data_IF_376887526898
#
_entry.id   IF_376887526898
#
_cell.length_a   1.000
_cell.length_b   1.000
_cell.length_c   1.000
_cell.angle_alpha   90.00
_cell.angle_beta   90.00
_cell.angle_gamma   90.00
#
_symmetry.space_group_name_H-M   'P 1'
#
loop_
_entity.id
_entity.type
_entity.pdbx_description
1 polymer ?
#
# COMPACT_ATOMS: atom_id res chain seq x y z
N UNK A 1 -11.58 10.05 14.23
CA UNK A 1 -10.57 8.76 13.59
C UNK A 1 -10.68 7.80 14.46
N UNK A 2 -10.08 7.28 15.50
CA UNK A 2 -10.26 6.27 16.16
C UNK A 2 -11.42 5.82 16.86
N UNK A 3 -11.98 6.81 18.14
CA UNK A 3 -13.35 6.80 18.62
C UNK A 3 -14.48 6.97 17.74
N UNK A 4 -14.04 7.91 16.70
CA UNK A 4 -15.38 7.87 16.03
C UNK A 4 -15.73 6.88 15.08
N UNK A 5 -14.44 6.12 14.61
CA UNK A 5 -14.68 4.59 13.72
C UNK A 5 -15.64 3.66 14.89
N UNK A 6 -15.16 3.82 16.27
CA UNK A 6 -16.00 2.55 17.11
C UNK A 6 -17.67 3.58 17.32
N UNK A 7 -18.03 4.16 17.49
CA UNK A 7 -18.99 5.03 17.57
C UNK A 7 -20.12 4.58 16.16
N UNK A 8 -19.34 4.64 15.09
CA UNK A 8 -20.01 4.60 13.81
C UNK A 8 -20.61 3.35 13.46
N UNK A 9 -19.35 2.12 13.96
CA UNK A 9 -19.53 0.76 13.94
C UNK A 9 -21.00 0.25 15.48
N UNK A 10 -20.94 1.03 16.30
CA UNK A 10 -21.88 0.92 17.23
C UNK A 10 -23.11 1.21 16.62
N UNK A 11 -23.01 2.30 16.36
CA UNK A 11 -24.86 3.15 15.60
C UNK A 11 -24.94 2.05 14.56
N UNK A 12 -24.04 1.17 13.46
CA UNK A 12 -24.73 0.56 12.33
C UNK A 12 -24.98 -0.58 13.07
N UNK A 13 -24.30 -1.17 14.10
CA UNK A 13 -25.14 -2.60 15.12
C UNK A 13 -26.25 -2.46 15.24
N UNK A 14 -26.98 -0.94 16.08
CA UNK A 14 -28.16 -0.43 16.69
C UNK A 14 -29.04 -0.33 15.63
N UNK A 15 -28.91 -0.21 14.20
CA UNK A 15 -29.51 0.29 13.62
C UNK A 15 -29.43 -1.56 12.39
N UNK A 16 -28.87 -1.79 11.97
CA UNK A 16 -29.09 -3.54 11.96
C UNK A 16 -30.03 -4.19 12.60
N UNK A 17 -29.47 -4.15 13.87
CA UNK A 17 -31.14 -4.97 15.19
C UNK A 17 -32.42 -4.19 15.22
N UNK A 18 -32.39 -3.14 14.74
CA UNK A 18 -33.72 -2.14 14.70
C UNK A 18 -33.91 -2.46 13.67
N UNK A 19 -33.23 -2.42 12.36
CA UNK A 19 -34.29 -2.78 10.75
C UNK A 19 -34.45 -4.91 10.91
N UNK A 20 -34.16 -5.36 11.42
CA UNK A 20 -34.35 -7.05 11.64
C UNK A 20 -35.46 -6.69 12.90
N UNK A 21 -35.99 -6.04 13.58
CA UNK A 21 -37.25 -5.97 14.36
C UNK A 21 -38.22 -5.48 13.85
N UNK A 22 -37.83 -4.28 13.03
CA UNK A 22 -38.81 -3.57 11.95
C UNK A 22 -39.52 -4.63 11.06
N UNK A 23 -38.14 -5.58 10.02
CA UNK A 23 -38.22 -6.79 9.17
C UNK A 23 -39.42 -7.71 10.03
N UNK A 24 -39.45 -8.19 11.31
CA UNK A 24 -40.01 -8.92 11.82
C UNK A 24 -41.99 -8.77 11.79
N UNK A 25 -41.38 -7.27 12.65
CA UNK A 25 -42.72 -6.43 12.87
C UNK A 25 -44.13 -6.86 11.63
N UNK A 26 -43.26 -5.88 10.27
CA UNK A 26 -43.93 -6.35 8.84
C UNK A 26 -44.31 -7.66 8.51
N UNK A 27 -43.32 -8.54 8.47
CA UNK A 27 -43.71 -9.97 8.62
C UNK A 27 -45.37 -10.65 9.41
N UNK A 28 -45.01 -10.18 10.72
CA UNK A 28 -46.37 -10.67 11.81
C UNK A 28 -47.54 -9.94 11.25
N UNK A 29 -47.68 -8.59 10.99
CA UNK A 29 -48.63 -7.93 10.28
C UNK A 29 -49.01 -8.36 8.85
N UNK A 30 -47.85 -8.85 8.12
CA UNK A 30 -48.46 -9.17 6.93
C UNK A 30 -48.87 -8.15 5.89
N UNK A 31 -47.91 -7.07 6.29
CA UNK A 31 -47.99 -5.40 5.79
C UNK A 31 -46.17 -5.19 5.25
N UNK A 32 -45.96 -5.05 4.30
CA UNK A 32 -44.77 -4.77 3.75
C UNK A 32 -44.19 -3.42 3.14
N UNK A 33 -43.71 -3.02 3.93
CA UNK A 33 -43.52 -1.34 3.48
C UNK A 33 -42.66 -0.91 2.79
N UNK A 34 -42.10 -1.54 1.76
CA UNK A 34 -40.56 -1.42 0.99
C UNK A 34 -39.90 0.01 0.97
N UNK A 35 -40.67 1.09 0.88
CA UNK A 35 -40.08 2.40 1.25
C UNK A 35 -39.03 2.75 2.16
N UNK A 36 -39.76 2.06 3.32
CA UNK A 36 -39.22 2.10 4.91
C UNK A 36 -38.53 1.35 5.12
N UNK A 37 -38.13 0.13 4.51
CA UNK A 37 -37.06 -0.49 5.00
C UNK A 37 -35.78 -0.21 3.63
N UNK A 38 -36.04 0.70 2.91
CA UNK A 38 -35.27 0.93 1.62
C UNK A 38 -34.71 2.24 2.51
N UNK A 39 -35.36 3.40 2.87
CA UNK A 39 -35.02 4.34 4.10
C UNK A 39 -33.48 3.61 4.98
N UNK A 40 -34.30 2.74 5.58
CA UNK A 40 -32.98 2.62 6.85
C UNK A 40 -31.79 1.56 6.59
N UNK A 41 -32.37 0.80 4.99
CA UNK A 41 -31.08 0.10 4.23
C UNK A 41 -30.07 1.43 3.88
N UNK A 42 -30.43 2.64 3.33
CA UNK A 42 -29.92 3.84 2.84
C UNK A 42 -29.23 4.15 4.22
N UNK A 43 -29.57 4.41 5.51
CA UNK A 43 -29.08 4.97 6.44
C UNK A 43 -27.56 4.04 6.67
N UNK A 44 -28.27 2.56 7.32
CA UNK A 44 -27.20 1.49 7.18
C UNK A 44 -25.68 1.82 6.08
N UNK A 45 -26.27 1.95 4.75
CA UNK A 45 -25.57 2.18 3.81
C UNK A 45 -24.48 2.80 3.91
N UNK A 46 -24.91 4.43 4.66
CA UNK A 46 -24.40 5.64 4.34
C UNK A 46 -23.22 5.83 5.78
N UNK A 47 -23.72 4.48 6.85
CA UNK A 47 -22.74 4.43 8.21
C UNK A 47 -21.45 3.54 7.18
N UNK A 48 -22.10 2.55 6.27
CA UNK A 48 -20.95 1.94 6.19
C UNK A 48 -19.90 2.41 4.85
N UNK A 49 -20.66 3.49 4.25
CA UNK A 49 -19.38 4.37 3.29
C UNK A 49 -18.64 4.93 4.47
N UNK A 50 -19.28 5.50 5.14
CA UNK A 50 -18.31 6.82 6.56
C UNK A 50 -17.23 5.95 6.85
N UNK A 51 -17.84 4.46 7.26
CA UNK A 51 -16.78 3.71 8.08
C UNK A 51 -16.13 3.04 7.02
N UNK A 52 -15.68 2.85 5.57
CA UNK A 52 -14.77 2.45 5.39
C UNK A 52 -13.44 3.59 4.46
N UNK A 53 -14.37 4.89 4.61
CA UNK A 53 -14.09 6.27 4.28
C UNK A 53 -13.04 6.60 5.64
N UNK A 54 -13.37 6.55 7.15
CA UNK A 54 -12.38 6.31 8.34
C UNK A 54 -11.08 5.55 8.15
N UNK A 55 -11.54 3.95 7.74
CA UNK A 55 -10.55 2.97 7.82
C UNK A 55 -9.48 3.15 6.57
N UNK A 56 -9.64 3.75 5.62
CA UNK A 56 -8.80 4.29 4.48
C UNK A 56 -7.53 5.41 5.09
N UNK A 57 -8.53 6.36 5.85
CA UNK A 57 -8.04 7.14 5.97
C UNK A 57 -6.91 6.64 7.48
N UNK A 58 -7.25 5.87 8.65
CA UNK A 58 -6.16 5.37 9.04
C UNK A 58 -5.42 4.00 8.73
N UNK A 59 -5.54 3.61 7.51
CA UNK A 59 -4.75 2.45 6.85
C UNK A 59 -3.44 3.54 6.31
N UNK A 60 -3.95 4.93 5.53
CA UNK A 60 -3.24 5.42 4.81
C UNK A 60 -2.32 6.10 6.06
N UNK A 61 -2.76 6.53 7.22
CA UNK A 61 -1.64 7.09 8.34
C UNK A 61 -0.85 6.45 9.25
N UNK A 62 -1.25 5.27 8.79
CA UNK A 62 -0.74 3.36 9.68
C UNK A 62 0.56 3.27 8.21
N UNK A 63 0.37 3.67 7.09
CA UNK A 63 1.28 2.90 6.25
C UNK A 63 2.71 4.09 6.17
N UNK A 64 1.92 5.71 6.24
CA UNK A 64 3.14 6.29 6.76
C UNK A 64 4.05 6.28 7.82
N UNK A 65 3.69 6.07 9.00
CA UNK A 65 4.36 5.68 10.09
C UNK A 65 5.24 4.18 10.12
N UNK A 66 5.11 3.86 9.29
CA UNK A 66 6.26 2.44 9.09
C UNK A 66 7.05 2.67 8.13
N UNK A 67 7.22 3.32 7.43
CA UNK A 67 8.39 4.12 6.61
C UNK A 67 9.46 4.82 7.62
N UNK A 68 9.31 4.54 9.21
CA UNK A 68 10.54 5.07 9.71
C UNK A 68 11.17 4.01 10.40
N UNK A 69 12.42 3.59 10.43
CA UNK A 69 12.91 2.61 10.71
C UNK A 69 12.93 2.75 12.37
N UNK A 70 14.20 3.62 12.60
CA UNK A 70 14.65 4.16 13.64
C UNK A 70 14.52 5.35 14.25
N UNK A 71 15.60 5.65 15.60
CA UNK A 71 15.74 6.92 15.81
C UNK A 71 16.94 7.69 15.78
N UNK A 72 17.21 8.48 15.17
CA UNK A 72 19.16 9.23 15.37
C UNK A 72 18.81 9.16 16.87
N UNK A 73 20.94 9.35 17.05
CA UNK A 73 20.51 10.16 18.06
C UNK A 73 20.41 11.36 18.95
N UNK A 74 20.02 12.24 17.97
CA UNK A 74 19.71 13.64 18.03
C UNK A 74 18.13 13.71 18.60
N UNK A 75 17.24 12.17 18.44
CA UNK A 75 16.46 11.83 18.52
C UNK A 75 15.12 12.06 17.74
N UNK A 76 15.58 12.39 16.29
CA UNK A 76 14.67 12.54 15.42
C UNK A 76 14.40 11.19 14.63
N UNK A 77 12.70 10.70 14.36
CA UNK A 77 12.48 9.86 13.27
C UNK A 77 13.74 9.52 12.19
N UNK A 78 14.28 8.52 12.04
CA UNK A 78 14.72 7.62 10.48
C UNK A 78 14.17 7.39 9.65
N UNK A 79 13.86 7.57 8.37
CA UNK A 79 13.42 7.06 7.44
C UNK A 79 13.71 6.30 6.73
N UNK A 80 13.05 4.54 6.54
CA UNK A 80 13.94 3.62 5.80
C UNK A 80 14.79 3.84 4.28
N UNK A 81 15.56 3.64 4.43
CA UNK A 81 16.66 3.40 3.29
C UNK A 81 17.13 5.56 3.29
N UNK A 82 17.12 5.66 4.54
CA UNK A 82 17.65 7.38 4.40
C UNK A 82 19.18 7.19 5.06
N UNK A 83 20.20 7.50 4.31
CA UNK A 83 21.49 7.41 4.73
C UNK A 83 22.09 8.59 5.56
N UNK A 84 21.17 9.58 5.66
CA UNK A 84 21.31 10.45 6.89
C UNK A 84 20.42 11.22 7.06
N UNK A 85 20.62 11.69 8.76
CA UNK A 85 19.51 12.05 9.77
C UNK A 85 18.95 13.78 9.05
N UNK A 86 17.81 14.00 8.04
CA UNK A 86 16.97 15.09 7.95
C UNK A 86 16.90 16.42 9.36
N UNK A 87 17.34 16.10 10.37
CA UNK A 87 17.41 16.98 11.38
C UNK A 87 18.93 17.09 11.56
N UNK A 88 19.64 16.42 12.18
CA UNK A 88 21.05 16.95 12.79
C UNK A 88 22.26 16.65 11.25
N UNK A 89 21.82 16.03 10.04
CA UNK A 89 22.53 15.59 9.01
C UNK A 89 23.54 14.75 9.39
N UNK A 90 23.59 13.97 10.99
CA UNK A 90 24.40 12.76 10.89
C UNK A 90 23.94 11.55 9.48
N UNK A 91 24.92 10.57 9.28
CA UNK A 91 24.72 9.46 8.88
C UNK A 91 24.35 8.79 9.35
N UNK A 92 23.10 7.91 9.03
CA UNK A 92 22.45 6.84 10.12
C UNK A 92 22.34 5.71 8.90
N UNK A 93 22.43 4.14 9.51
CA UNK A 93 22.46 3.54 9.23
C UNK A 93 23.73 2.37 9.42
N UNK A 94 23.93 1.19 8.08
CA UNK A 94 24.84 0.48 8.06
C UNK A 94 25.52 0.40 6.87
N UNK A 95 25.09 1.08 6.07
CA UNK A 95 25.69 1.25 4.10
C UNK A 95 26.53 2.58 4.10
N UNK A 96 27.82 1.77 3.84
CA UNK A 96 28.77 2.23 3.57
C UNK A 96 28.49 4.01 3.47
N UNK A 97 29.20 5.09 3.78
CA UNK A 97 29.20 6.07 3.63
C UNK A 97 30.62 7.02 3.29
N UNK A 98 30.83 7.62 2.27
CA UNK A 98 32.41 7.65 1.60
C UNK A 98 32.69 9.07 1.87
N UNK A 99 33.04 9.46 2.52
CA UNK A 99 33.80 10.95 2.19
C UNK A 99 34.10 11.16 0.84
N UNK A 100 34.03 12.92 -0.02
CA UNK A 100 34.41 13.36 -1.15
C UNK A 100 35.76 13.84 -0.93
N UNK A 101 36.50 12.96 -1.80
CA UNK A 101 38.22 13.43 -1.70
C UNK A 101 38.58 15.02 -1.66
N UNK A 102 37.84 15.66 -2.21
CA UNK A 102 38.25 16.93 -2.82
C UNK A 102 37.46 18.00 -1.31
N UNK A 103 36.11 17.77 -0.83
CA UNK A 103 35.79 18.59 0.27
C UNK A 103 35.25 17.89 1.05
N UNK A 104 35.55 16.74 1.21
CA UNK A 104 35.06 16.12 2.75
C UNK A 104 33.81 15.80 3.54
N UNK A 105 32.85 16.24 2.14
CA UNK A 105 31.54 16.30 1.82
C UNK A 105 31.16 14.77 2.48
N UNK A 106 30.37 14.30 3.29
CA UNK A 106 29.91 12.73 3.14
C UNK A 106 29.04 12.42 2.53
N UNK A 107 28.92 11.71 1.79
CA UNK A 107 28.55 11.05 0.49
C UNK A 107 28.12 9.33 0.43
N UNK A 108 26.85 9.19 -0.10
CA UNK A 108 26.42 7.52 0.22
C UNK A 108 27.91 7.25 -0.95
N UNK A 109 27.85 6.01 -0.57
CA UNK A 109 28.87 4.88 -1.28
C UNK A 109 28.92 4.80 -3.05
N UNK A 110 27.15 4.45 -3.77
CA UNK A 110 27.10 4.90 -4.75
C UNK A 110 26.55 5.88 -4.97
N UNK A 111 27.31 7.44 -4.54
CA UNK A 111 26.81 8.36 -5.42
C UNK A 111 27.67 8.74 -6.70
N UNK A 112 27.51 9.00 -7.71
CA UNK A 112 28.25 9.18 -8.95
C UNK A 112 29.15 10.75 -8.45
N UNK A 113 28.59 11.63 -7.96
CA UNK A 113 29.08 13.29 -8.10
C UNK A 113 28.40 13.23 -6.56
N UNK A 114 29.39 14.48 -6.05
CA UNK A 114 29.46 15.14 -5.14
C UNK A 114 28.01 16.08 -4.84
N UNK A 115 26.81 16.40 -4.28
CA UNK A 115 25.91 17.58 -4.26
C UNK A 115 26.64 18.79 -3.88
N UNK A 116 27.73 18.70 -2.92
CA UNK A 116 28.60 19.64 -2.25
C UNK A 116 29.30 20.63 -3.11
N UNK A 117 30.30 19.53 -3.84
CA UNK A 117 31.77 20.28 -4.97
C UNK A 117 31.05 20.14 -6.56
N UNK A 118 30.42 18.89 -6.77
CA UNK A 118 29.95 19.12 -8.02
C UNK A 118 31.18 17.43 -8.82
N UNK A 119 32.33 17.42 -8.02
CA UNK A 119 33.38 16.56 -8.15
C UNK A 119 32.40 15.08 -8.33
N UNK A 120 32.65 14.21 -9.41
CA UNK A 120 32.59 13.35 -9.98
C UNK A 120 33.32 12.13 -8.46
N UNK A 121 31.71 11.38 -7.72
CA UNK A 121 32.54 10.33 -6.34
C UNK A 121 32.98 9.13 -7.06
N UNK A 122 34.15 8.46 -6.95
CA UNK A 122 34.84 7.43 -6.78
C UNK A 122 33.77 6.85 -6.56
N UNK A 123 33.20 5.43 -7.31
CA UNK A 123 32.12 4.51 -6.60
C UNK A 123 33.23 3.44 -5.97
N UNK A 124 33.02 2.75 -4.87
CA UNK A 124 33.49 1.21 -4.73
C UNK A 124 34.06 0.51 -5.44
N UNK A 125 35.00 0.39 -5.40
CA UNK A 125 35.32 -0.69 -6.74
C UNK A 125 34.80 -1.78 -6.40
N UNK A 126 33.08 -2.31 -6.99
CA UNK A 126 32.45 -4.16 -6.52
C UNK A 126 34.03 -4.39 -6.89
N UNK A 127 33.57 -5.33 -5.75
CA UNK A 127 33.95 -6.97 -5.84
C UNK A 127 33.05 -7.83 -6.75
N UNK A 128 33.97 -8.45 -7.81
CA UNK A 128 33.16 -9.53 -8.37
C UNK A 128 32.44 -10.48 -7.73
N UNK A 129 31.26 -10.15 -7.40
CA UNK A 129 30.30 -11.28 -6.88
C UNK A 129 29.42 -11.86 -8.01
N UNK A 130 30.03 -12.71 -8.84
CA UNK A 130 28.98 -13.21 -10.01
C UNK A 130 28.26 -13.88 -9.46
N UNK A 131 26.17 -13.28 -10.04
CA UNK A 131 25.50 -13.90 -10.30
C UNK A 131 25.26 -14.75 -11.12
N UNK A 132 25.64 -15.93 -11.34
CA UNK A 132 25.41 -16.43 -12.61
C UNK A 132 23.23 -16.64 -12.60
N UNK A 133 23.14 -15.88 -13.86
CA UNK A 133 21.96 -15.88 -14.13
C UNK A 133 21.34 -17.29 -14.40
N UNK A 134 20.77 -18.80 -13.62
CA UNK A 134 20.31 -19.51 -14.18
C UNK A 134 19.64 -19.49 -15.35
N UNK A 135 19.92 -19.58 -16.06
CA UNK A 135 19.12 -20.01 -17.46
C UNK A 135 18.41 -21.38 -17.49
N UNK A 136 17.56 -21.70 -16.91
CA UNK A 136 16.18 -23.09 -17.08
C UNK A 136 15.42 -22.27 -18.26
N UNK A 137 16.25 -22.72 -19.58
CA UNK A 137 15.18 -23.14 -20.62
C UNK A 137 14.39 -23.84 -20.85
N UNK A 138 13.29 -23.52 -20.42
CA UNK A 138 12.02 -24.72 -20.57
C UNK A 138 12.09 -24.28 -22.46
N UNK A 139 12.02 -25.21 -23.33
CA UNK A 139 11.81 -25.58 -24.49
C UNK A 139 10.32 -26.32 -24.88
N UNK A 140 9.62 -25.58 -25.41
CA UNK A 140 8.53 -26.09 -26.10
C UNK A 140 9.03 -27.05 -27.01
N UNK A 141 8.73 -27.97 -27.59
CA UNK A 141 9.09 -29.04 -28.59
C UNK A 141 7.94 -28.16 -29.37
N UNK A 142 8.41 -28.22 -31.06
CA UNK A 142 7.22 -27.97 -31.57
C UNK A 142 6.90 -28.79 -32.79
N UNK A 143 5.30 -29.48 -32.72
CA UNK A 143 4.96 -30.16 -33.68
C UNK A 143 3.70 -30.33 -34.40
N UNK A 144 3.84 -29.61 -35.82
CA UNK A 144 2.75 -29.88 -36.74
C UNK A 144 1.77 -28.61 -36.95
N UNK A 145 2.23 -28.30 -38.12
CA UNK A 145 0.43 -27.80 -38.89
C UNK A 145 -0.57 -28.21 -39.05
N UNK A 146 -1.97 -28.09 -39.10
CA UNK A 146 -2.99 -28.13 -40.10
C UNK A 146 -3.75 -27.37 -40.05
N UNK A 147 -3.79 -26.82 -41.66
CA UNK A 147 -5.03 -25.88 -41.43
C UNK A 147 -6.59 -26.25 -41.50
N UNK A 148 -7.55 -25.37 -41.41
CA UNK A 148 -9.06 -25.45 -41.22
C UNK A 148 -10.05 -24.33 -40.85
N UNK A 149 -10.56 -23.25 -40.50
CA UNK A 149 -11.54 -22.30 -41.01
C UNK A 149 -12.01 -22.88 -41.67
N UNK A 150 -14.19 -22.96 -40.99
CA UNK A 150 -14.96 -22.09 -41.09
C UNK A 150 -15.85 -21.59 -40.21
N UNK A 151 -15.75 -20.11 -39.66
CA UNK A 151 -17.49 -20.01 -39.37
C UNK A 151 -18.51 -20.37 -38.18
N UNK A 152 -18.94 -19.10 -37.91
CA UNK A 152 -19.48 -19.04 -36.31
C UNK A 152 -21.02 -19.19 -36.64
N UNK A 153 -21.83 -20.02 -35.94
CA UNK A 153 -23.43 -19.94 -35.20
C UNK A 153 -23.50 -19.69 -33.83
N UNK A 154 -23.70 -18.41 -33.84
CA UNK A 154 -25.09 -18.36 -33.08
C UNK A 154 -25.35 -19.20 -31.26
N UNK A 155 -25.33 -17.79 -30.40
CA UNK A 155 -25.64 -17.98 -29.05
C UNK A 155 -26.89 -17.43 -28.82
N UNK A 156 -27.92 -18.33 -28.89
CA UNK A 156 -29.25 -17.95 -28.47
C UNK A 156 -29.07 -17.91 -26.71
N UNK A 157 -30.24 -17.11 -27.16
CA UNK A 157 -30.88 -16.77 -25.75
C UNK A 157 -30.86 -16.51 -24.51
#
# INVERSE_FOLDING_TARGET
MRRERKAILKAREELLRDLGGLAMEMYRREQFREDLLSEHARDIANLEARLHELDSMLAAAAAGRRTTASRCECGAPIIWGSHFCANCGRPVGEQAVVTCTQCGHPLPADAGFCPSCGKAAEPPANGDGEREPDATVIRPAGVGAEEGSPKPDRWEE
#
